data_IF_943783173808
#
_entry.id   IF_943783173808
#
_cell.length_a   1.000
_cell.length_b   1.000
_cell.length_c   1.000
_cell.angle_alpha   90.00
_cell.angle_beta   90.00
_cell.angle_gamma   90.00
#
_symmetry.space_group_name_H-M   'P 1'
#
loop_
_entity.id
_entity.type
_entity.pdbx_description
1 polymer ?
#
# COMPACT_ATOMS: atom_id res chain seq x y z
N UNK A 1 31.29 -47.36 69.97
CA UNK A 1 31.35 -46.14 69.14
C UNK A 1 30.63 -46.13 67.76
N UNK A 2 29.73 -45.53 67.17
CA UNK A 2 29.32 -44.64 67.04
C UNK A 2 30.56 -43.95 66.21
N UNK A 3 30.04 -43.32 64.92
CA UNK A 3 28.88 -42.77 64.35
C UNK A 3 28.69 -43.10 62.74
N UNK A 4 27.70 -43.38 62.28
CA UNK A 4 27.29 -43.17 61.18
C UNK A 4 26.52 -41.44 60.35
N UNK A 5 26.62 -40.83 59.30
CA UNK A 5 25.48 -40.13 58.96
C UNK A 5 26.41 -38.81 58.43
N UNK A 6 26.13 -38.32 57.30
CA UNK A 6 24.89 -37.99 56.42
C UNK A 6 25.72 -37.64 55.15
N UNK A 7 25.48 -38.25 53.62
CA UNK A 7 25.62 -37.09 52.60
C UNK A 7 24.53 -36.00 52.81
N UNK A 8 24.55 -34.76 52.03
CA UNK A 8 23.68 -33.92 51.90
C UNK A 8 23.52 -33.72 50.39
N UNK A 9 22.44 -34.09 49.52
CA UNK A 9 22.30 -33.94 48.67
C UNK A 9 21.01 -32.66 48.28
N UNK A 10 21.14 -31.47 48.05
CA UNK A 10 20.67 -30.69 47.63
C UNK A 10 19.46 -30.34 46.60
N UNK A 11 18.39 -30.77 45.57
CA UNK A 11 17.60 -31.17 44.97
C UNK A 11 17.05 -29.61 44.76
N UNK A 12 17.26 -29.27 43.78
CA UNK A 12 16.88 -27.98 43.46
C UNK A 12 15.59 -28.60 42.09
N UNK A 13 14.79 -28.15 42.92
CA UNK A 13 13.31 -28.68 41.72
C UNK A 13 13.00 -27.62 41.01
N UNK A 14 13.11 -26.86 39.62
CA UNK A 14 12.91 -26.09 38.95
C UNK A 14 11.65 -26.88 37.94
N UNK A 15 10.39 -25.89 38.73
CA UNK A 15 9.05 -25.71 38.25
C UNK A 15 9.13 -25.38 37.00
N UNK A 16 9.23 -25.61 35.94
CA UNK A 16 9.30 -25.16 34.11
C UNK A 16 7.52 -25.29 34.29
N UNK A 17 6.78 -24.08 34.31
CA UNK A 17 5.71 -24.26 34.36
C UNK A 17 5.45 -24.17 32.72
N UNK A 18 5.15 -24.98 32.31
CA UNK A 18 4.51 -25.13 30.38
C UNK A 18 3.47 -24.61 30.49
N UNK A 19 3.03 -23.20 30.64
CA UNK A 19 1.88 -22.69 30.14
C UNK A 19 1.63 -23.34 28.38
N UNK A 20 0.76 -24.07 28.27
CA UNK A 20 -0.10 -24.53 27.92
C UNK A 20 -0.99 -22.97 26.82
N UNK A 21 -0.26 -22.89 26.07
CA UNK A 21 -1.19 -21.40 25.31
C UNK A 21 -2.28 -22.21 24.42
N UNK A 22 -3.46 -22.01 24.82
CA UNK A 22 -4.52 -22.94 23.96
C UNK A 22 -4.19 -22.80 22.72
N UNK A 23 -4.78 -23.30 21.69
CA UNK A 23 -4.20 -22.85 20.64
C UNK A 23 -6.41 -22.29 19.99
N UNK A 24 -6.48 -21.24 19.59
CA UNK A 24 -7.29 -20.65 18.85
C UNK A 24 -7.99 -21.63 18.55
N UNK A 25 -9.15 -21.40 18.58
CA UNK A 25 -10.65 -22.17 17.95
C UNK A 25 -11.71 -20.91 17.58
N UNK A 26 -11.81 -20.89 16.17
CA UNK A 26 -13.36 -19.82 16.20
C UNK A 26 -14.74 -20.55 16.58
N UNK A 27 -14.74 -21.71 17.30
CA UNK A 27 -15.88 -22.02 17.20
C UNK A 27 -16.36 -21.51 19.17
N UNK A 28 -15.25 -21.44 19.99
CA UNK A 28 -15.47 -21.11 21.12
C UNK A 28 -15.37 -19.73 21.90
N UNK A 29 -15.23 -18.88 20.56
CA UNK A 29 -15.87 -17.17 20.71
C UNK A 29 -16.92 -17.21 21.28
N UNK A 30 -17.08 -15.98 21.91
CA UNK A 30 -18.31 -15.53 22.55
C UNK A 30 -19.27 -15.36 21.65
N UNK A 31 -20.06 -15.86 21.50
CA UNK A 31 -21.28 -15.83 20.65
C UNK A 31 -21.45 -14.35 20.34
N UNK A 32 -21.71 -13.73 21.02
CA UNK A 32 -21.73 -11.82 20.73
C UNK A 32 -20.94 -11.77 20.35
N UNK A 33 -19.84 -11.84 20.67
CA UNK A 33 -18.71 -11.20 19.75
C UNK A 33 -18.22 -11.67 18.22
N UNK A 34 -18.58 -13.21 17.83
CA UNK A 34 -19.35 -13.69 16.59
C UNK A 34 -20.30 -12.64 15.81
N UNK A 35 -21.34 -12.34 16.94
CA UNK A 35 -22.55 -11.55 15.93
C UNK A 35 -21.92 -9.86 15.54
N UNK A 36 -21.30 -9.18 16.48
CA UNK A 36 -20.26 -8.05 16.51
C UNK A 36 -19.52 -8.09 15.13
N UNK A 37 -18.88 -8.96 15.11
CA UNK A 37 -17.63 -9.46 13.91
C UNK A 37 -18.74 -9.81 12.32
N UNK A 38 -20.00 -10.54 12.41
CA UNK A 38 -20.41 -10.59 11.02
C UNK A 38 -21.04 -9.31 10.76
N UNK A 39 -21.54 -8.49 12.00
CA UNK A 39 -22.15 -7.29 11.19
C UNK A 39 -21.00 -6.47 10.82
N UNK A 40 -19.71 -6.59 10.90
CA UNK A 40 -18.95 -5.60 10.85
C UNK A 40 -18.11 -5.68 9.36
N UNK A 41 -18.35 -7.27 8.83
CA UNK A 41 -17.79 -8.06 7.59
C UNK A 41 -19.14 -6.85 6.69
N UNK A 42 -20.38 -7.60 7.20
CA UNK A 42 -21.35 -7.00 6.30
C UNK A 42 -21.09 -5.39 6.01
N UNK A 43 -20.38 -4.56 6.98
CA UNK A 43 -20.60 -3.28 6.91
C UNK A 43 -18.65 -3.20 5.77
N UNK A 44 -17.90 -3.97 5.73
CA UNK A 44 -16.45 -3.91 4.96
C UNK A 44 -17.30 -4.31 3.55
N UNK A 45 -18.07 -5.15 3.25
CA UNK A 45 -18.60 -5.38 2.01
C UNK A 45 -19.04 -4.41 1.54
N UNK A 46 -19.80 -3.32 2.07
CA UNK A 46 -20.45 -2.66 1.86
C UNK A 46 -19.36 -0.84 1.94
N UNK A 47 -18.22 -0.99 2.07
CA UNK A 47 -17.36 0.08 1.86
C UNK A 47 -16.82 0.75 3.01
N UNK A 48 -18.01 0.72 4.33
CA UNK A 48 -18.35 1.21 5.22
C UNK A 48 -17.16 1.30 6.32
N UNK A 49 -15.97 1.15 6.26
CA UNK A 49 -14.74 0.89 7.40
C UNK A 49 -14.63 1.43 8.74
N UNK A 50 -15.21 2.38 9.02
CA UNK A 50 -14.86 3.16 9.74
C UNK A 50 -15.97 2.49 10.78
N UNK A 51 -17.14 2.50 10.24
CA UNK A 51 -18.59 1.40 11.12
C UNK A 51 -17.86 0.49 11.02
N UNK A 52 -17.03 -0.36 10.40
CA UNK A 52 -16.94 -1.81 10.40
C UNK A 52 -15.85 -2.06 11.83
N UNK A 53 -14.70 -1.02 11.35
CA UNK A 53 -13.77 -0.81 12.77
C UNK A 53 -14.60 -0.72 14.27
N UNK A 54 -15.50 -0.16 14.04
CA UNK A 54 -16.12 0.33 15.61
C UNK A 54 -16.52 -1.70 16.16
N UNK A 55 -17.70 -1.74 15.52
CA UNK A 55 -18.27 -3.60 15.35
C UNK A 55 -16.69 -3.97 16.04
N UNK A 56 -15.85 -4.27 15.36
CA UNK A 56 -14.60 -5.31 15.25
C UNK A 56 -13.85 -4.96 16.84
N UNK A 57 -14.16 -3.58 16.97
CA UNK A 57 -13.57 -3.05 18.26
C UNK A 57 -14.49 -3.68 19.58
N UNK A 58 -15.55 -3.34 19.38
CA UNK A 58 -16.46 -4.02 20.55
C UNK A 58 -16.39 -5.66 20.37
N UNK A 59 -16.44 -6.45 19.23
CA UNK A 59 -16.33 -7.93 19.22
C UNK A 59 -14.74 -8.02 20.07
N UNK A 60 -13.31 -7.41 19.78
CA UNK A 60 -12.58 -7.80 20.85
C UNK A 60 -12.75 -7.51 22.09
N UNK A 61 -13.75 -6.18 22.65
CA UNK A 61 -13.63 -6.06 24.10
C UNK A 61 -14.51 -6.84 24.53
N UNK A 62 -15.27 -7.60 23.93
CA UNK A 62 -16.36 -8.64 24.19
C UNK A 62 -15.81 -10.09 24.19
N UNK A 63 -14.39 -10.25 23.51
CA UNK A 63 -13.20 -11.23 23.36
C UNK A 63 -12.46 -10.95 23.34
N UNK A 64 -11.29 -10.86 24.33
CA UNK A 64 -9.71 -10.20 23.43
C UNK A 64 -8.85 -11.13 23.10
N UNK A 65 -9.43 -12.38 23.09
CA UNK A 65 -8.56 -13.59 21.83
C UNK A 65 -9.26 -14.18 20.74
N UNK A 66 -10.10 -12.98 20.47
CA UNK A 66 -10.53 -13.63 18.93
C UNK A 66 -9.77 -13.09 17.79
N UNK A 67 -8.81 -14.06 17.70
CA UNK A 67 -7.92 -13.00 16.63
C UNK A 67 -8.24 -13.32 15.60
N UNK A 68 -9.48 -13.33 14.70
CA UNK A 68 -10.12 -12.87 13.33
C UNK A 68 -10.38 -11.61 13.21
N UNK A 69 -11.34 -11.07 14.37
CA UNK A 69 -11.31 -9.85 14.81
C UNK A 69 -10.23 -8.59 14.78
N UNK A 70 -8.87 -9.06 15.17
CA UNK A 70 -7.92 -8.48 15.22
C UNK A 70 -7.28 -8.27 13.55
N UNK A 71 -7.20 -9.69 12.70
CA UNK A 71 -7.01 -9.64 11.46
C UNK A 71 -7.74 -8.90 10.76
N UNK A 72 -9.17 -8.95 11.07
CA UNK A 72 -9.96 -8.05 10.36
C UNK A 72 -9.58 -6.25 10.19
N UNK A 73 -9.26 -6.20 11.19
CA UNK A 73 -9.08 -4.51 11.72
C UNK A 73 -8.15 -4.49 11.23
N UNK A 74 -6.69 -5.04 11.05
CA UNK A 74 -5.56 -4.70 10.52
C UNK A 74 -5.46 -4.87 8.43
N UNK A 75 -6.15 -5.83 8.62
CA UNK A 75 -6.80 -5.87 6.91
C UNK A 75 -7.29 -4.59 6.17
N UNK A 76 -8.27 -4.23 7.11
CA UNK A 76 -9.12 -2.84 6.99
C UNK A 76 -8.32 -1.44 7.08
N UNK A 77 -7.33 -1.38 8.07
CA UNK A 77 -6.66 0.04 8.32
C UNK A 77 -5.93 -0.20 6.77
N UNK A 78 -5.02 -1.15 6.86
CA UNK A 78 -4.17 -1.68 4.99
C UNK A 78 -4.71 -1.26 4.30
N UNK A 79 -6.16 -1.49 3.91
CA UNK A 79 -7.33 -1.07 2.58
C UNK A 79 -7.45 0.65 2.91
N UNK A 80 -7.06 1.26 4.02
CA UNK A 80 -7.27 2.65 4.20
C UNK A 80 -5.62 3.16 4.11
N UNK A 81 -4.74 2.63 3.82
CA UNK A 81 -3.37 2.66 3.90
C UNK A 81 -2.81 3.42 5.24
N UNK A 82 -3.18 3.09 6.54
CA UNK A 82 -2.78 3.20 7.88
C UNK A 82 -2.06 2.38 7.94
N UNK A 83 -0.74 2.08 7.85
CA UNK A 83 0.22 1.11 7.49
C UNK A 83 0.80 0.82 9.24
N UNK A 84 1.03 1.67 10.03
CA UNK A 84 0.84 1.80 11.60
C UNK A 84 0.38 1.27 11.75
N UNK A 85 -1.45 1.40 11.95
CA UNK A 85 -2.05 0.75 12.69
C UNK A 85 -2.49 -0.71 12.00
N UNK A 86 -2.57 -0.94 10.68
CA UNK A 86 -2.75 -2.46 10.77
C UNK A 86 -1.69 -3.53 11.19
N UNK A 87 -0.20 -2.89 11.04
CA UNK A 87 1.03 -3.80 11.46
C UNK A 87 0.55 -3.86 12.67
N UNK A 88 0.06 -2.90 13.83
CA UNK A 88 -0.40 -2.97 15.06
C UNK A 88 -0.92 -4.57 15.52
N UNK A 89 -2.29 -4.22 14.82
CA UNK A 89 -3.07 -5.23 14.85
C UNK A 89 -3.00 -6.49 14.56
N UNK A 90 -1.61 -6.50 13.56
CA UNK A 90 -1.87 -7.92 13.16
C UNK A 90 -0.34 -8.13 14.31
N UNK A 91 0.27 -7.45 14.73
CA UNK A 91 1.02 -8.56 15.86
C UNK A 91 0.94 -8.68 16.86
N UNK A 92 -0.79 -7.64 17.59
CA UNK A 92 -1.34 -7.92 18.03
C UNK A 92 -2.33 -9.16 18.36
N UNK A 93 -2.75 -9.76 17.00
CA UNK A 93 -3.14 -11.18 16.80
C UNK A 93 -2.16 -12.14 16.87
N UNK A 94 -0.93 -12.01 16.28
CA UNK A 94 0.09 -13.08 16.25
C UNK A 94 0.62 -13.14 17.44
N UNK A 95 0.95 -12.67 18.37
CA UNK A 95 1.67 -13.11 19.77
C UNK A 95 0.21 -13.78 20.80
N UNK A 96 -1.09 -13.80 20.32
CA UNK A 96 -2.55 -14.66 21.22
C UNK A 96 -2.08 -16.15 20.62
N UNK A 97 -1.91 -16.47 19.12
CA UNK A 97 -1.36 -17.61 18.76
C UNK A 97 -0.72 -17.69 17.82
N UNK A 98 0.49 -18.30 17.91
CA UNK A 98 1.63 -18.04 16.69
C UNK A 98 1.81 -19.39 15.89
N UNK A 99 1.31 -20.58 16.08
CA UNK A 99 1.24 -21.39 15.39
C UNK A 99 0.20 -21.25 14.47
N UNK A 100 -1.04 -20.94 15.05
CA UNK A 100 -2.26 -19.98 14.22
C UNK A 100 -1.85 -19.16 12.99
N UNK A 101 -1.59 -17.93 13.46
CA UNK A 101 -0.48 -17.18 12.65
C UNK A 101 0.53 -17.08 11.91
N UNK A 102 0.95 -17.97 11.42
CA UNK A 102 2.02 -18.95 10.93
C UNK A 102 1.66 -19.22 9.44
N UNK A 103 0.65 -19.06 9.86
CA UNK A 103 0.18 -19.67 7.80
C UNK A 103 0.56 -18.46 6.81
N UNK A 104 1.46 -19.15 5.86
CA UNK A 104 1.92 -17.68 4.68
C UNK A 104 0.38 -16.73 4.27
N UNK A 105 -0.75 -17.36 4.28
CA UNK A 105 -1.86 -16.07 3.79
C UNK A 105 -1.98 -15.20 4.60
N UNK A 106 -1.92 -15.59 6.04
CA UNK A 106 -1.98 -14.45 6.99
C UNK A 106 -0.43 -13.63 7.32
N UNK A 107 0.74 -14.01 7.23
CA UNK A 107 1.90 -13.38 6.95
C UNK A 107 1.92 -12.39 5.65
N UNK A 108 1.28 -13.09 4.57
CA UNK A 108 1.53 -11.96 3.55
C UNK A 108 1.17 -10.62 3.72
N UNK A 109 -0.14 -10.24 3.74
CA UNK A 109 -0.83 -9.03 4.05
C UNK A 109 -0.16 -8.27 5.11
N UNK A 110 0.34 -8.95 5.85
CA UNK A 110 1.48 -8.29 7.23
C UNK A 110 3.04 -7.69 6.68
N UNK A 111 3.51 -8.78 5.55
CA UNK A 111 4.50 -8.07 5.31
C UNK A 111 4.28 -7.14 4.11
N UNK A 112 3.10 -7.25 3.64
CA UNK A 112 3.04 -5.89 2.36
C UNK A 112 2.77 -4.44 3.58
N UNK A 113 2.11 -4.37 4.54
CA UNK A 113 2.01 -3.19 5.76
C UNK A 113 2.98 -3.45 6.04
N UNK A 114 3.76 -4.04 6.55
CA UNK A 114 5.21 -3.58 6.90
C UNK A 114 5.88 -2.61 5.76
N UNK A 115 5.98 -3.20 4.98
CA UNK A 115 6.54 -1.81 3.61
C UNK A 115 5.70 -1.44 3.23
N UNK A 116 4.55 -0.87 3.62
CA UNK A 116 3.73 -0.11 3.31
C UNK A 116 4.11 1.21 4.42
N UNK A 117 4.42 0.68 5.41
CA UNK A 117 4.84 1.86 6.96
C UNK A 117 6.17 2.27 6.80
N UNK A 118 7.40 1.87 5.16
CA UNK A 118 8.53 1.70 5.11
C UNK A 118 9.36 0.80 5.99
N UNK A 119 8.85 -0.34 6.27
CA UNK A 119 9.93 -1.15 7.19
C UNK A 119 10.26 -2.53 6.34
N UNK A 120 10.79 -2.54 5.54
CA UNK A 120 11.33 -2.93 4.35
C UNK A 120 12.63 -4.45 4.64
N UNK A 121 12.68 -4.06 5.99
CA UNK A 121 13.79 -5.37 6.61
C UNK A 121 13.15 -6.08 7.35
N UNK A 122 11.93 -5.67 7.73
CA UNK A 122 10.84 -6.49 8.34
C UNK A 122 10.23 -7.16 7.52
N UNK A 123 9.84 -6.59 6.27
CA UNK A 123 9.17 -7.03 5.62
C UNK A 123 9.93 -8.13 4.56
N UNK A 124 11.05 -7.95 3.97
CA UNK A 124 12.02 -9.51 3.58
C UNK A 124 12.15 -10.14 4.52
N UNK A 125 12.27 -10.34 5.94
CA UNK A 125 12.03 -11.09 6.96
C UNK A 125 11.06 -12.09 6.83
N UNK A 126 9.69 -11.58 7.26
CA UNK A 126 8.48 -12.20 6.43
C UNK A 126 8.33 -12.95 5.34
N UNK A 127 8.81 -12.54 4.25
CA UNK A 127 8.53 -13.02 3.30
C UNK A 127 9.91 -13.79 2.70
N UNK A 128 10.74 -13.96 3.41
CA UNK A 128 12.11 -14.81 3.34
C UNK A 128 11.40 -16.18 4.09
N UNK A 129 10.60 -16.19 5.20
CA UNK A 129 9.82 -17.08 5.98
C UNK A 129 8.81 -17.78 5.61
N UNK A 130 8.21 -17.24 4.36
CA UNK A 130 6.61 -17.48 3.89
C UNK A 130 7.41 -18.53 3.08
N UNK A 131 8.46 -18.06 2.04
CA UNK A 131 9.24 -19.01 0.97
C UNK A 131 10.04 -20.31 1.35
N UNK A 132 10.15 -20.16 2.67
CA UNK A 132 10.45 -21.28 3.22
C UNK A 132 9.82 -22.28 3.65
N UNK A 133 8.47 -21.91 3.36
CA UNK A 133 7.24 -23.48 3.52
C UNK A 133 7.44 -24.25 3.24
N UNK A 134 7.56 -25.21 3.51
CA UNK A 134 7.21 -26.48 2.16
C UNK A 134 5.62 -26.60 2.13
N UNK A 135 5.65 -27.16 0.73
CA UNK A 135 4.28 -26.73 -0.30
C UNK A 135 3.17 -25.92 -0.10
N UNK A 136 4.21 -24.70 -0.06
CA UNK A 136 3.29 -23.34 -0.39
C UNK A 136 2.74 -23.10 -2.15
N UNK A 137 1.51 -22.63 -1.54
CA UNK A 137 0.34 -22.71 -2.69
C UNK A 137 1.09 -21.74 -3.89
N UNK A 138 1.18 -22.68 -5.23
CA UNK A 138 1.54 -21.61 -5.98
C UNK A 138 1.71 -20.45 -6.17
N UNK A 139 0.41 -19.41 -6.03
CA UNK A 139 -0.46 -18.18 -6.29
C UNK A 139 0.72 -17.13 -4.83
N UNK A 140 1.09 -17.75 -3.89
CA UNK A 140 1.21 -17.44 -2.89
C UNK A 140 2.70 -17.69 -2.74
N UNK A 141 3.56 -17.79 -3.07
CA UNK A 141 5.07 -18.22 -3.94
C UNK A 141 5.24 -17.23 -4.88
N UNK A 142 4.34 -17.09 -5.48
CA UNK A 142 4.79 -16.39 -6.97
C UNK A 142 4.30 -15.06 -6.44
N UNK A 143 3.45 -14.53 -5.37
CA UNK A 143 3.40 -12.76 -4.78
C UNK A 143 4.31 -12.67 -3.44
N UNK A 144 5.42 -13.73 -2.97
CA UNK A 144 6.03 -13.61 -1.93
C UNK A 144 7.27 -13.27 -2.54
N UNK A 145 7.74 -13.90 -4.05
CA UNK A 145 9.02 -14.02 -4.62
C UNK A 145 8.72 -12.47 -5.23
N UNK A 146 7.76 -11.71 -5.84
CA UNK A 146 7.45 -10.48 -6.46
C UNK A 146 8.06 -9.41 -5.40
N UNK A 147 7.51 -10.20 -4.08
CA UNK A 147 7.54 -9.08 -3.00
C UNK A 147 9.44 -9.17 -2.32
N UNK A 148 9.64 -10.15 -2.56
CA UNK A 148 11.15 -10.63 -1.60
C UNK A 148 11.94 -9.94 -2.95
N UNK A 149 11.67 -9.82 -4.33
CA UNK A 149 12.50 -8.39 -4.97
C UNK A 149 12.40 -7.37 -4.59
N UNK A 150 11.03 -6.87 -4.36
CA UNK A 150 10.56 -5.48 -4.59
C UNK A 150 11.09 -4.80 -3.40
N UNK A 151 10.99 -5.64 -1.87
CA UNK A 151 11.84 -5.13 -0.66
C UNK A 151 13.35 -5.19 -0.63
N UNK A 152 13.90 -6.33 -1.31
CA UNK A 152 15.21 -6.52 -1.65
C UNK A 152 15.96 -5.31 -2.59
N UNK A 153 15.58 -4.70 -3.25
CA UNK A 153 15.72 -3.62 -4.36
C UNK A 153 15.55 -2.34 -3.14
N UNK A 154 14.23 -2.29 -2.51
CA UNK A 154 14.26 -0.85 -1.97
C UNK A 154 15.43 -1.30 -0.31
N UNK A 155 16.07 -1.94 0.36
CA UNK A 155 17.31 -2.14 0.74
C UNK A 155 18.21 -1.80 -0.05
N UNK A 156 18.85 -2.40 -0.84
CA UNK A 156 19.53 -2.23 -2.03
C UNK A 156 20.01 -0.86 -2.12
N UNK A 157 18.76 0.00 -2.59
CA UNK A 157 18.46 1.23 -2.86
C UNK A 157 18.91 1.77 -1.70
N UNK A 158 18.69 1.89 -1.00
CA UNK A 158 18.79 2.70 0.45
C UNK A 158 19.96 2.42 0.97
N UNK A 159 20.99 1.86 0.97
CA UNK A 159 22.29 1.07 0.97
C UNK A 159 23.14 1.85 0.21
N UNK A 160 23.02 2.25 -1.21
CA UNK A 160 23.51 2.89 -2.15
C UNK A 160 23.15 4.79 -2.09
N UNK A 161 22.20 4.88 -1.40
CA UNK A 161 21.77 6.17 -1.45
C UNK A 161 21.17 6.22 0.19
N UNK A 162 22.62 7.07 0.73
CA UNK A 162 22.38 7.01 2.17
C UNK A 162 21.92 8.51 2.89
N UNK A 163 21.42 9.59 1.41
CA UNK A 163 20.30 10.43 1.88
C UNK A 163 19.27 10.31 1.58
N UNK A 164 18.83 10.35 2.67
CA UNK A 164 17.19 10.49 3.75
C UNK A 164 16.56 11.59 3.91
N UNK A 165 17.41 12.25 3.73
CA UNK A 165 16.63 13.62 3.90
C UNK A 165 15.53 13.97 2.91
N UNK A 166 15.57 13.26 1.71
CA UNK A 166 14.69 14.11 0.42
C UNK A 166 13.02 13.82 1.16
N UNK A 167 12.74 14.59 1.16
CA UNK A 167 10.92 14.82 1.43
C UNK A 167 10.03 14.54 0.08
N UNK A 168 9.53 13.65 -0.06
CA UNK A 168 8.60 14.05 -1.87
C UNK A 168 7.65 15.00 -0.79
N UNK A 169 7.59 15.89 -1.20
CA UNK A 169 6.64 16.65 -1.02
C UNK A 169 6.15 17.81 -1.53
N UNK A 170 5.21 17.25 -3.08
CA UNK A 170 5.07 17.96 -4.45
C UNK A 170 4.53 19.47 -3.96
N UNK A 171 5.16 20.31 -4.36
CA UNK A 171 4.03 21.68 -4.49
C UNK A 171 3.76 21.90 -5.72
N UNK A 172 2.15 22.31 -5.28
CA UNK A 172 1.03 23.37 -6.14
C UNK A 172 1.79 23.86 -6.98
N UNK A 173 2.10 24.10 -8.33
CA UNK A 173 2.90 25.26 -9.43
C UNK A 173 2.18 26.46 -9.30
N UNK A 174 0.80 26.48 -8.43
CA UNK A 174 -0.18 27.99 -8.53
C UNK A 174 -1.23 27.87 -9.66
N UNK A 175 -1.69 28.87 -9.71
CA UNK A 175 -3.40 29.18 -10.35
C UNK A 175 -2.51 28.95 -12.36
N UNK A 176 -1.74 29.48 -12.19
CA UNK A 176 -1.03 29.50 -13.37
C UNK A 176 -1.12 28.52 -14.31
N UNK A 177 -1.05 27.42 -13.46
CA UNK A 177 -1.05 25.78 -13.98
C UNK A 177 -1.85 24.97 -13.79
N UNK A 178 -2.12 25.02 -12.05
CA UNK A 178 -3.24 23.98 -11.65
C UNK A 178 -4.72 24.50 -11.18
N UNK A 179 -5.42 24.01 -11.92
CA UNK A 179 -6.88 23.99 -11.53
C UNK A 179 -7.52 23.34 -10.57
N UNK A 180 -9.24 22.99 -10.75
CA UNK A 180 -9.78 22.09 -10.02
C UNK A 180 -9.74 20.61 -10.47
N UNK A 181 -9.31 20.76 -12.07
CA UNK A 181 -9.88 19.49 -12.99
C UNK A 181 -8.36 19.23 -12.88
N UNK A 182 -8.86 17.62 -13.07
CA UNK A 182 -7.62 16.68 -13.70
C UNK A 182 -6.81 16.73 -14.46
N UNK A 183 -5.55 17.32 -14.06
CA UNK A 183 -4.20 17.38 -14.93
C UNK A 183 -3.06 16.32 -14.69
N UNK A 184 -2.64 16.10 -15.96
CA UNK A 184 -1.53 15.07 -16.47
C UNK A 184 -0.72 15.01 -17.62
N UNK A 185 0.10 13.90 -17.86
CA UNK A 185 1.11 14.10 -18.63
C UNK A 185 1.37 15.35 -18.95
N UNK A 186 2.35 15.69 -17.96
CA UNK A 186 3.39 16.77 -18.08
C UNK A 186 4.65 16.84 -19.47
N UNK A 187 4.99 17.81 -20.53
CA UNK A 187 6.24 17.82 -21.42
C UNK A 187 6.81 18.97 -21.27
N UNK A 188 8.25 18.94 -21.42
CA UNK A 188 8.81 20.08 -21.36
C UNK A 188 9.54 20.45 -22.22
N UNK A 189 10.08 21.55 -23.00
CA UNK A 189 11.06 21.20 -24.33
C UNK A 189 12.55 20.97 -23.19
N UNK A 190 13.70 21.28 -23.53
CA UNK A 190 15.23 21.32 -22.65
C UNK A 190 15.12 22.83 -22.30
N UNK A 191 14.80 23.92 -22.80
CA UNK A 191 14.98 25.00 -22.18
C UNK A 191 14.18 25.62 -21.28
N UNK A 192 13.29 24.67 -20.36
CA UNK A 192 12.14 24.39 -19.64
C UNK A 192 11.57 25.66 -19.67
N UNK A 193 11.08 26.48 -20.48
CA UNK A 193 10.30 27.78 -20.90
C UNK A 193 8.46 27.35 -21.16
N UNK A 194 8.47 26.56 -21.14
CA UNK A 194 6.78 25.81 -22.08
C UNK A 194 6.62 24.03 -21.30
N UNK A 195 5.62 24.11 -20.32
CA UNK A 195 5.06 23.12 -20.26
C UNK A 195 3.93 22.97 -20.57
N UNK A 196 3.45 21.80 -21.67
CA UNK A 196 2.48 21.21 -22.42
C UNK A 196 2.00 20.12 -21.40
N UNK A 197 0.54 19.91 -21.43
CA UNK A 197 -0.04 19.04 -20.21
C UNK A 197 -1.11 18.76 -20.55
N UNK A 198 -1.82 17.58 -20.23
CA UNK A 198 -3.56 17.33 -20.30
C UNK A 198 -3.92 18.00 -19.53
N UNK A 199 -5.46 18.37 -19.47
CA UNK A 199 -6.42 18.82 -18.48
C UNK A 199 -7.73 18.31 -19.31
N UNK A 200 -8.40 17.76 -18.36
CA UNK A 200 -9.80 17.04 -18.25
C UNK A 200 -10.37 18.00 -18.34
N UNK A 201 -10.93 18.64 -19.00
CA UNK A 201 -11.94 19.90 -18.60
C UNK A 201 -13.73 18.82 -18.46
N UNK A 202 -14.18 19.54 -17.61
CA UNK A 202 -15.42 18.99 -17.14
C UNK A 202 -15.56 17.52 -17.31
N UNK A 203 -14.43 17.13 -16.24
CA UNK A 203 -13.96 15.46 -16.68
C UNK A 203 -14.55 14.45 -17.78
N UNK A 204 -14.54 15.16 -18.97
CA UNK A 204 -14.87 14.70 -20.04
C UNK A 204 -13.62 14.65 -21.66
N UNK A 205 -13.51 15.84 -21.51
CA UNK A 205 -12.51 16.06 -22.66
C UNK A 205 -11.27 16.54 -22.07
N UNK A 206 -10.28 15.52 -23.02
CA UNK A 206 -8.46 15.71 -22.94
C UNK A 206 -8.14 16.71 -23.58
N UNK A 207 -7.81 17.86 -23.25
CA UNK A 207 -7.59 18.64 -23.97
C UNK A 207 -6.14 19.34 -23.58
N UNK A 208 -5.33 19.48 -24.08
CA UNK A 208 -3.65 19.98 -24.02
C UNK A 208 -3.82 21.75 -23.83
N UNK A 209 -3.54 21.86 -23.06
CA UNK A 209 -3.32 23.01 -22.12
C UNK A 209 -1.69 23.72 -22.19
N UNK A 210 -1.11 24.81 -22.36
CA UNK A 210 0.58 25.10 -22.32
C UNK A 210 0.45 26.45 -21.15
N UNK A 211 1.56 26.84 -20.26
CA UNK A 211 2.11 27.71 -20.11
C UNK A 211 3.64 27.91 -20.52
N UNK A 212 3.72 29.14 -20.71
CA UNK A 212 4.92 29.82 -20.69
C UNK A 212 5.42 30.49 -19.88
N UNK A 213 7.42 30.34 -19.49
CA UNK A 213 7.77 30.51 -18.05
C UNK A 213 8.50 31.79 -18.31
N UNK A 214 8.22 32.95 -17.69
CA UNK A 214 9.10 34.06 -18.03
C UNK A 214 10.05 34.72 -16.35
N UNK A 215 10.53 35.79 -16.51
CA UNK A 215 10.94 36.11 -15.28
C UNK A 215 10.43 36.24 -13.87
N UNK A 216 9.27 35.90 -14.05
CA UNK A 216 8.16 36.24 -13.18
C UNK A 216 7.34 35.06 -12.62
N UNK A 217 7.58 33.84 -13.66
CA UNK A 217 7.21 32.57 -13.04
C UNK A 217 6.38 32.20 -14.48
N UNK A 218 5.91 30.89 -14.18
CA UNK A 218 4.15 30.30 -15.39
C UNK A 218 3.19 31.27 -15.47
N UNK A 219 3.20 31.81 -16.85
CA UNK A 219 2.06 32.51 -16.89
C UNK A 219 0.89 31.54 -17.20
N UNK A 220 -0.08 32.01 -16.82
CA UNK A 220 -1.85 31.32 -16.99
C UNK A 220 -1.71 30.60 -18.37
N UNK A 221 -2.09 29.31 -18.05
CA UNK A 221 -2.15 27.90 -19.03
C UNK A 221 -3.23 28.75 -19.87
N UNK A 222 -3.04 28.63 -20.86
CA UNK A 222 -4.05 28.32 -22.45
C UNK A 222 -4.29 27.17 -22.77
N UNK A 223 -5.72 26.88 -23.40
CA UNK A 223 -5.67 25.64 -24.37
C UNK A 223 -4.71 25.74 -25.27
N UNK A 224 -4.28 25.15 -25.56
CA UNK A 224 -3.00 25.36 -26.54
C UNK A 224 -4.05 25.38 -28.26
N UNK A 225 -3.93 25.87 -29.31
CA UNK A 225 -4.58 26.50 -30.48
C UNK A 225 -4.40 25.52 -31.47
N UNK A 226 -5.37 25.46 -32.22
CA UNK A 226 -4.90 24.57 -33.58
C UNK A 226 -6.13 23.39 -33.54
N UNK A 227 -5.53 22.36 -34.36
CA UNK A 227 -6.21 21.32 -34.59
C UNK A 227 -6.04 20.76 -33.53
N UNK A 228 -5.72 20.28 -32.71
CA UNK A 228 -4.58 19.73 -31.57
C UNK A 228 -5.73 19.15 -30.73
N UNK A 229 -7.04 20.04 -30.51
CA UNK A 229 -7.53 19.93 -29.59
C UNK A 229 -9.06 19.88 -30.06
N UNK A 230 -9.70 18.67 -29.86
CA UNK A 230 -10.78 18.52 -30.61
C UNK A 230 -12.35 18.07 -29.83
N UNK A 231 -13.24 17.57 -29.94
CA UNK A 231 -13.89 16.88 -29.81
C UNK A 231 -14.21 15.75 -29.60
N UNK A 232 -13.11 14.73 -29.94
CA UNK A 232 -12.62 13.53 -30.26
C UNK A 232 -11.71 13.56 -27.96
N UNK A 233 -11.41 12.02 -28.55
CA UNK A 233 -10.21 12.14 -27.28
C UNK A 233 -8.71 12.43 -28.28
N UNK A 234 -8.08 13.06 -27.40
CA UNK A 234 -6.65 13.10 -28.00
C UNK A 234 -5.74 13.15 -26.47
N UNK A 235 -4.68 12.16 -26.24
CA UNK A 235 -4.28 12.18 -25.20
C UNK A 235 -2.22 12.01 -25.62
N UNK A 236 -1.92 11.64 -24.23
CA UNK A 236 0.01 11.18 -24.42
C UNK A 236 0.88 12.63 -25.28
N UNK A 237 0.38 13.39 -25.26
CA UNK A 237 1.23 14.11 -26.23
C UNK A 237 2.78 14.28 -25.60
N UNK A 238 3.68 14.70 -26.50
CA UNK A 238 5.38 14.88 -26.13
C UNK A 238 5.77 15.98 -26.97
N UNK A 239 5.88 16.91 -25.82
CA UNK A 239 7.03 18.25 -26.63
C UNK A 239 8.23 17.66 -27.09
N UNK A 240 8.85 18.48 -28.00
CA UNK A 240 10.24 17.58 -28.73
C UNK A 240 11.03 18.61 -27.87
N UNK A 241 11.89 17.96 -27.69
CA UNK A 241 13.09 19.37 -26.65
C UNK A 241 13.66 20.23 -27.26
N UNK A 242 13.30 20.76 -28.49
CA UNK A 242 13.64 21.65 -28.90
C UNK A 242 12.48 22.29 -29.38
N UNK A 243 11.30 22.37 -28.87
CA UNK A 243 10.22 22.94 -28.54
C UNK A 243 9.90 22.74 -30.28
N UNK A 244 10.02 22.24 -31.31
CA UNK A 244 9.33 22.22 -32.65
C UNK A 244 8.21 21.47 -33.23
N UNK A 245 8.55 20.31 -32.11
CA UNK A 245 7.11 19.19 -32.82
C UNK A 245 6.38 19.19 -31.63
N UNK A 246 4.83 18.96 -31.61
CA UNK A 246 4.31 18.18 -30.61
C UNK A 246 4.15 17.02 -30.98
N UNK A 247 4.24 15.42 -30.81
CA UNK A 247 3.48 14.59 -31.33
C UNK A 247 2.78 14.33 -30.12
N UNK A 248 1.40 13.52 -30.87
CA UNK A 248 0.33 12.75 -29.28
C UNK A 248 -0.73 12.08 -30.06
N UNK A 249 -1.54 11.36 -29.83
CA UNK A 249 -2.62 10.38 -30.07
C UNK A 249 -3.65 11.45 -29.98
N UNK A 250 -4.50 10.80 -31.43
CA UNK A 250 -5.72 11.45 -31.62
C UNK A 250 -6.94 10.28 -32.51
N UNK A 251 -7.62 10.17 -31.45
CA UNK A 251 -8.70 8.54 -31.65
C UNK A 251 -9.81 9.18 -32.11
N UNK A 252 -10.40 8.42 -33.17
CA UNK A 252 -11.62 8.61 -34.05
C UNK A 252 -11.44 10.09 -34.90
N UNK A 253 -10.81 10.23 -35.34
CA UNK A 253 -10.32 11.65 -35.77
C UNK A 253 -10.99 11.56 -37.72
N UNK A 254 -11.25 12.81 -38.12
CA UNK A 254 -11.68 12.14 -39.60
C UNK A 254 -10.78 12.20 -40.45
N UNK A 255 -9.58 12.91 -39.59
CA UNK A 255 -8.01 12.54 -40.79
C UNK A 255 -7.35 11.67 -40.28
N UNK A 256 -8.26 10.54 -39.29
CA UNK A 256 -7.39 9.51 -39.65
C UNK A 256 -7.46 8.36 -40.17
N UNK A 257 -6.46 7.31 -39.98
CA UNK A 257 -6.35 6.11 -40.47
C UNK A 257 -6.74 5.19 -39.92
N UNK A 258 -7.08 5.38 -38.89
CA UNK A 258 -7.48 3.93 -37.64
C UNK A 258 -7.98 4.30 -36.43
N UNK A 259 -8.29 4.06 -35.70
CA UNK A 259 -8.96 4.06 -34.16
C UNK A 259 -8.11 5.30 -33.52
N UNK A 260 -7.10 5.09 -33.32
CA UNK A 260 -6.41 6.34 -32.28
C UNK A 260 -4.67 5.87 -33.56
N UNK A 261 -4.47 7.42 -33.94
CA UNK A 261 -3.12 7.66 -34.72
C UNK A 261 -2.36 8.45 -33.72
N UNK A 262 -1.23 8.75 -34.57
CA UNK A 262 -0.49 9.80 -34.18
C UNK A 262 0.02 10.58 -34.96
N UNK A 263 -0.57 12.32 -34.37
CA UNK A 263 -0.49 13.24 -34.80
C UNK A 263 1.30 14.06 -34.66
#
# INVERSE_FOLDING_TARGET
>A
MKNRVLCFAVFFLFCLSLSSSAQYDVTKVDKKAVALYEKAMELTDASKYKEAIAFLQQAVARDEKYIDAYLSIAGIYGQLKDYPQSVSFYEKAFVMDTAYTADPGLQLPYSINLAGKGDFARALEVVNKILATPNLHPTTKKAAEYRQKSFQFALDYAKSHPTTNYVFAPHNLGDAINSSESEYFPSMPIDGKLLVYTRRVANMNEDFFGSEKDNTGWINAIRLPGNINTSQNEGAQAISQDGEWLVFTGCNRQDGEGSCDLY
#
